data_IF_068633538214
#
_entry.id   IF_068633538214
#
_cell.length_a   1.000
_cell.length_b   1.000
_cell.length_c   1.000
_cell.angle_alpha   90.00
_cell.angle_beta   90.00
_cell.angle_gamma   90.00
#
_symmetry.space_group_name_H-M   'P 1'
#
loop_
_entity.id
_entity.type
_entity.pdbx_description
1 polymer ?
#
# COMPACT_ATOMS: atom_id res chain seq x y z
N UNK A 1 3.41 -0.29 -7.04
CA UNK A 1 2.04 0.13 -7.82
C UNK A 1 3.18 0.54 -9.38
N UNK A 2 2.63 0.02 -10.43
CA UNK A 2 3.33 0.44 -11.44
C UNK A 2 2.91 1.02 -12.65
N UNK A 3 3.44 1.99 -13.03
CA UNK A 3 2.70 3.37 -14.03
C UNK A 3 2.06 2.87 -15.12
N UNK A 4 1.90 1.62 -15.38
CA UNK A 4 0.93 0.88 -16.00
C UNK A 4 -0.61 1.22 -15.34
N UNK A 5 -0.81 0.28 -13.99
CA UNK A 5 -1.62 0.24 -13.26
C UNK A 5 -2.11 1.79 -13.27
N UNK A 6 -2.07 2.84 -13.25
CA UNK A 6 -1.86 4.70 -12.98
C UNK A 6 -2.83 4.82 -14.18
N UNK A 7 -2.51 4.41 -15.36
CA UNK A 7 -3.15 4.86 -16.85
C UNK A 7 -4.83 4.54 -17.14
N UNK A 8 -5.01 2.95 -16.40
CA UNK A 8 -6.64 2.61 -16.22
C UNK A 8 -7.44 3.66 -15.49
N UNK A 9 -6.47 4.17 -14.86
CA UNK A 9 -7.16 4.89 -13.53
C UNK A 9 -7.69 6.30 -14.24
N UNK A 10 -7.53 6.99 -14.87
CA UNK A 10 -7.47 8.04 -15.69
C UNK A 10 -8.72 8.36 -16.22
N UNK A 11 -9.30 7.23 -17.13
CA UNK A 11 -10.19 7.24 -17.76
C UNK A 11 -11.50 6.40 -17.08
N UNK A 12 -11.51 5.48 -16.19
CA UNK A 12 -12.20 5.31 -14.74
C UNK A 12 -12.64 6.27 -13.24
N UNK A 13 -11.73 6.99 -13.47
CA UNK A 13 -12.09 7.81 -11.77
C UNK A 13 -13.73 8.34 -11.96
N UNK A 14 -14.65 7.71 -10.58
CA UNK A 14 -15.70 8.70 -10.83
C UNK A 14 -15.32 10.16 -9.92
N UNK A 15 -14.95 9.93 -8.52
CA UNK A 15 -14.41 11.16 -7.73
C UNK A 15 -12.90 11.22 -7.21
N UNK A 16 -12.98 12.13 -7.05
CA UNK A 16 -11.36 13.05 -6.34
C UNK A 16 -11.41 13.59 -4.83
N UNK A 17 -11.14 13.11 -3.75
CA UNK A 17 -11.33 13.02 -2.53
C UNK A 17 -9.59 13.13 -2.04
N UNK A 18 -9.33 14.68 -1.26
CA UNK A 18 -8.53 15.03 -0.50
C UNK A 18 -8.55 15.09 0.84
N UNK A 19 -7.26 14.13 1.32
CA UNK A 19 -7.11 13.79 2.07
C UNK A 19 -6.04 14.46 3.20
N UNK A 20 -6.08 15.01 4.28
CA UNK A 20 -4.69 16.15 5.06
C UNK A 20 -5.13 17.65 5.11
N UNK A 21 -4.76 18.11 5.94
CA UNK A 21 -4.51 19.81 6.24
C UNK A 21 -3.84 20.04 4.72
N UNK A 22 -2.64 19.63 4.53
CA UNK A 22 -1.70 20.45 3.42
C UNK A 22 -2.49 20.68 1.83
N UNK A 23 -3.83 19.98 1.79
CA UNK A 23 -4.66 19.75 1.04
C UNK A 23 -5.47 20.69 0.58
N UNK A 24 -5.23 21.63 1.89
CA UNK A 24 -6.68 23.10 1.91
C UNK A 24 -5.90 24.65 0.98
N UNK A 25 -4.91 24.45 0.48
CA UNK A 25 -3.86 24.99 -0.29
C UNK A 25 -4.24 25.60 -1.56
N UNK A 26 -5.11 26.68 -1.71
CA UNK A 26 -5.96 26.55 -2.67
C UNK A 26 -4.92 25.96 -4.17
N UNK A 27 -3.30 26.34 -4.17
CA UNK A 27 -2.58 25.74 -5.61
C UNK A 27 -2.39 23.77 -5.24
N UNK A 28 -2.88 23.23 -4.06
CA UNK A 28 -3.00 22.14 -4.48
C UNK A 28 -4.37 21.80 -5.30
N UNK A 29 -5.25 22.34 -4.77
CA UNK A 29 -6.26 21.99 -5.05
C UNK A 29 -6.92 22.39 -6.71
N UNK A 30 -6.15 23.38 -6.96
CA UNK A 30 -6.04 24.07 -8.21
C UNK A 30 -4.53 22.69 -9.57
N UNK A 31 -4.27 22.51 -8.80
CA UNK A 31 -3.74 21.58 -9.66
C UNK A 31 -3.63 20.41 -9.84
N UNK A 32 -4.72 19.75 -8.84
CA UNK A 32 -5.47 18.28 -8.70
C UNK A 32 -6.45 18.82 -10.06
N UNK A 33 -7.17 19.52 -9.90
CA UNK A 33 -8.51 20.10 -10.87
C UNK A 33 -7.59 19.97 -12.25
N UNK A 34 -6.20 20.48 -12.39
CA UNK A 34 -5.84 20.43 -13.68
C UNK A 34 -5.08 19.02 -14.38
N UNK A 35 -5.49 18.49 -13.03
CA UNK A 35 -4.46 16.86 -13.38
C UNK A 35 -5.73 16.49 -14.21
N UNK A 36 -6.62 16.20 -13.14
CA UNK A 36 -8.09 15.40 -13.06
C UNK A 36 -9.12 15.80 -14.22
N UNK A 37 -9.20 17.01 -14.69
CA UNK A 37 -9.76 17.57 -15.18
C UNK A 37 -11.34 17.90 -14.32
N UNK A 38 -11.14 17.53 -12.92
CA UNK A 38 -12.64 17.54 -12.45
C UNK A 38 -12.22 18.06 -10.60
N UNK A 39 -12.93 18.82 -10.42
CA UNK A 39 -12.98 19.24 -8.99
C UNK A 39 -13.05 18.18 -7.41
N UNK A 40 -12.10 18.41 -7.00
CA UNK A 40 -11.96 17.62 -5.71
C UNK A 40 -13.14 17.82 -4.79
N UNK A 41 -13.74 16.37 -4.33
CA UNK A 41 -15.01 16.50 -3.68
C UNK A 41 -14.66 17.22 -2.04
N UNK A 42 -15.84 17.88 -1.54
CA UNK A 42 -15.56 18.72 -0.39
C UNK A 42 -16.99 17.68 0.74
N UNK A 43 -17.34 16.84 0.56
CA UNK A 43 -17.68 15.80 0.92
C UNK A 43 -17.69 15.65 2.92
N UNK A 44 -15.95 15.13 2.78
CA UNK A 44 -15.32 14.92 4.05
C UNK A 44 -14.31 15.95 4.54
N UNK A 45 -14.50 16.23 5.66
CA UNK A 45 -13.29 16.90 6.44
C UNK A 45 -11.68 16.14 6.38
N UNK A 46 -10.91 17.06 5.90
CA UNK A 46 -9.35 16.33 5.21
C UNK A 46 -8.86 16.33 6.72
N UNK A 47 -9.33 16.52 7.68
CA UNK A 47 -8.49 16.38 9.28
C UNK A 47 -8.87 15.95 9.80
N UNK A 48 -10.13 15.01 9.97
CA UNK A 48 -10.95 13.79 10.76
C UNK A 48 -10.91 12.59 9.58
N UNK A 49 -11.00 12.71 8.33
CA UNK A 49 -11.31 11.71 7.56
C UNK A 49 -10.56 10.18 8.04
N UNK A 50 -9.53 10.32 8.22
CA UNK A 50 -8.39 9.19 8.51
C UNK A 50 -9.02 8.30 9.84
N UNK A 51 -9.21 9.37 10.61
CA UNK A 51 -9.73 8.88 12.10
C UNK A 51 -11.16 8.09 12.53
N UNK A 52 -11.80 8.76 11.51
CA UNK A 52 -13.43 8.37 11.27
C UNK A 52 -13.26 6.59 10.48
N UNK A 53 -12.46 6.86 9.52
CA UNK A 53 -12.03 5.85 8.80
C UNK A 53 -11.85 4.78 9.32
N UNK A 54 -10.53 4.59 10.67
CA UNK A 54 -10.41 3.38 11.52
C UNK A 54 -11.23 3.07 12.45
N UNK A 55 -11.52 4.53 12.96
CA UNK A 55 -13.14 3.94 13.10
C UNK A 55 -14.13 2.98 12.66
N UNK A 56 -14.44 2.99 11.69
CA UNK A 56 -15.14 2.35 11.08
C UNK A 56 -14.99 0.65 10.90
N UNK A 57 -13.57 0.64 10.64
CA UNK A 57 -12.77 -0.61 10.48
C UNK A 57 -12.61 -0.95 11.96
N UNK A 58 -13.12 -0.38 12.64
CA UNK A 58 -12.67 -1.11 14.44
C UNK A 58 -13.90 -1.75 14.34
N UNK A 59 -15.01 -0.91 14.43
CA UNK A 59 -16.86 -1.51 14.64
C UNK A 59 -16.77 -2.71 13.33
N UNK A 60 -16.11 -3.10 12.16
CA UNK A 60 -15.98 -4.22 11.66
C UNK A 60 -15.47 -5.33 12.21
N UNK A 61 -14.33 -4.86 12.82
CA UNK A 61 -14.03 -5.96 13.50
C UNK A 61 -14.36 -6.44 14.73
N UNK A 62 -15.22 -5.72 15.22
CA UNK A 62 -16.07 -5.61 16.57
C UNK A 62 -17.36 -6.46 15.91
N UNK A 63 -17.76 -6.28 14.81
CA UNK A 63 -18.80 -6.98 15.02
C UNK A 63 -20.11 -6.50 14.37
N UNK A 64 -19.88 -5.09 14.33
CA UNK A 64 -21.00 -3.77 14.56
C UNK A 64 -21.30 -3.53 13.45
N UNK A 65 -20.41 -3.67 12.53
CA UNK A 65 -20.71 -3.57 11.00
C UNK A 65 -20.30 -5.28 10.13
N UNK A 66 -21.40 -5.02 9.59
CA UNK A 66 -21.74 -6.49 9.19
C UNK A 66 -20.76 -7.00 7.22
N UNK A 67 -21.52 -5.49 6.63
CA UNK A 67 -21.33 -5.68 5.33
C UNK A 67 -19.95 -4.55 4.75
N UNK A 68 -18.71 -5.07 5.01
CA UNK A 68 -17.44 -4.05 4.86
C UNK A 68 -16.40 -5.61 4.53
N UNK A 69 -16.32 -5.87 3.44
CA UNK A 69 -14.78 -6.34 3.08
C UNK A 69 -13.77 -5.49 2.64
N UNK A 70 -12.48 -5.86 3.50
CA UNK A 70 -11.64 -4.70 2.86
C UNK A 70 -10.10 -5.59 2.82
N UNK A 71 -9.95 -5.46 1.10
CA UNK A 71 -9.20 -5.89 0.83
C UNK A 71 -7.67 -5.36 0.74
N UNK A 72 -6.38 -5.45 1.63
CA UNK A 72 -5.45 -4.90 1.34
C UNK A 72 -3.83 -5.35 0.70
N UNK A 73 -3.14 -4.76 0.54
CA UNK A 73 -2.27 -5.16 -0.31
C UNK A 73 -1.13 -4.78 0.04
N UNK A 74 0.50 -5.45 -0.32
CA UNK A 74 1.70 -4.59 -0.05
C UNK A 74 2.08 -3.78 -0.42
N UNK A 75 2.81 -2.76 -0.04
CA UNK A 75 3.17 -1.23 -0.68
C UNK A 75 4.65 -1.39 -1.54
N UNK A 76 5.59 -2.25 -0.92
CA UNK A 76 6.51 -2.70 -1.30
C UNK A 76 6.72 -4.32 -1.12
N UNK A 77 7.41 -4.78 -2.31
CA UNK A 77 8.46 -6.03 -2.16
C UNK A 77 9.08 -6.39 -0.94
N UNK A 78 9.03 -7.23 -0.65
CA UNK A 78 9.97 -8.37 0.50
C UNK A 78 10.54 -9.27 0.30
N UNK A 79 11.74 -9.04 1.01
CA UNK A 79 12.66 -9.72 0.18
C UNK A 79 13.59 -10.47 1.28
N UNK A 80 14.44 -11.30 0.84
CA UNK A 80 15.45 -11.70 1.84
C UNK A 80 16.78 -11.37 1.34
N UNK A 81 17.88 -10.87 1.39
CA UNK A 81 19.11 -11.28 1.02
C UNK A 81 19.79 -12.31 1.30
N UNK A 82 20.90 -12.75 0.69
CA UNK A 82 21.48 -14.06 0.38
C UNK A 82 23.01 -13.47 0.42
N UNK A 83 23.91 -14.87 1.02
CA UNK A 83 25.67 -14.33 0.92
C UNK A 83 25.90 -13.97 -0.88
N UNK A 84 26.57 -12.52 -0.76
CA UNK A 84 27.47 -12.44 -1.93
C UNK A 84 26.05 -11.19 -2.55
N UNK A 85 25.55 -10.32 -2.07
CA UNK A 85 24.38 -8.92 -2.13
C UNK A 85 23.15 -9.55 -3.20
N UNK A 86 22.93 -11.00 -3.18
CA UNK A 86 21.96 -10.87 -4.02
C UNK A 86 20.34 -11.51 -3.45
N UNK A 87 19.76 -10.12 -3.79
CA UNK A 87 18.16 -10.06 -2.97
C UNK A 87 17.43 -11.36 -3.69
N UNK A 88 16.62 -12.05 -2.98
CA UNK A 88 15.68 -13.10 -3.15
C UNK A 88 14.21 -12.56 -2.86
N UNK A 89 13.60 -12.13 -4.12
CA UNK A 89 12.60 -11.20 -3.85
C UNK A 89 11.00 -12.53 -3.36
N UNK A 90 10.66 -12.43 -2.07
CA UNK A 90 9.72 -13.48 -1.47
C UNK A 90 8.36 -12.82 -2.21
N UNK A 91 7.60 -11.59 -1.64
CA UNK A 91 6.57 -11.25 -1.70
C UNK A 91 6.98 -9.82 -2.71
N UNK A 92 6.13 -9.78 -3.89
CA UNK A 92 5.65 -9.01 -4.34
C UNK A 92 5.13 -7.69 -4.18
N UNK A 93 5.31 -6.41 -4.39
CA UNK A 93 4.25 -4.92 -4.23
C UNK A 93 3.23 -5.13 -5.25
N UNK A 94 2.91 -4.70 -4.22
CA UNK A 94 0.85 -4.84 -4.70
C UNK A 94 0.39 -6.31 -4.47
N UNK A 95 0.79 -7.02 -3.51
CA UNK A 95 0.12 -8.06 -3.78
C UNK A 95 -0.86 -8.24 -2.57
N UNK A 96 -2.00 -8.98 -2.44
CA UNK A 96 -3.02 -9.46 -1.64
C UNK A 96 -2.81 -9.64 0.03
N UNK A 97 -3.00 -8.72 0.91
CA UNK A 97 -2.76 -9.29 2.31
C UNK A 97 -4.33 -9.95 3.32
N UNK A 98 -4.19 -11.02 3.71
CA UNK A 98 -2.96 -11.85 3.97
C UNK A 98 -2.41 -12.85 2.87
N UNK A 99 -1.05 -13.02 2.79
CA UNK A 99 -0.27 -13.84 1.86
C UNK A 99 0.54 -14.44 2.50
N UNK A 100 0.76 -15.94 2.29
CA UNK A 100 2.32 -16.45 2.91
C UNK A 100 3.45 -17.04 1.70
N UNK A 101 4.61 -17.24 2.08
CA UNK A 101 5.29 -17.82 0.90
C UNK A 101 6.60 -18.37 1.82
N UNK A 102 6.91 -19.39 1.21
CA UNK A 102 8.22 -19.80 1.59
C UNK A 102 9.39 -20.46 0.85
N UNK A 103 10.55 -20.28 1.48
CA UNK A 103 11.40 -20.57 -0.03
C UNK A 103 12.46 -21.57 1.08
N UNK A 104 13.20 -22.21 0.42
CA UNK A 104 14.07 -23.10 1.34
C UNK A 104 15.74 -22.59 0.50
N UNK A 105 16.68 -22.25 1.93
CA UNK A 105 18.12 -21.96 1.63
C UNK A 105 19.11 -22.99 2.27
N UNK A 106 20.01 -22.86 1.49
CA UNK A 106 21.07 -23.57 2.05
C UNK A 106 22.76 -23.10 2.35
N UNK A 107 23.20 -23.55 2.82
CA UNK A 107 24.61 -23.01 2.97
C UNK A 107 25.30 -22.87 1.98
N UNK A 108 26.23 -21.86 1.81
CA UNK A 108 27.03 -21.59 0.49
C UNK A 108 28.23 -21.56 0.52
N UNK A 109 29.17 -22.25 1.49
CA UNK A 109 30.25 -22.64 1.91
C UNK A 109 29.88 -24.24 2.51
N UNK A 110 31.12 -25.36 2.28
CA UNK A 110 30.83 -26.71 3.00
C UNK A 110 31.65 -26.22 4.70
N UNK A 111 31.53 -26.77 5.64
CA UNK A 111 31.65 -26.33 7.18
C UNK A 111 31.12 -25.29 7.50
N UNK A 112 30.08 -24.73 6.73
CA UNK A 112 29.49 -23.16 7.31
C UNK A 112 27.97 -23.89 8.41
N UNK A 113 28.60 -23.37 9.41
CA UNK A 113 27.57 -23.85 11.07
C UNK A 113 26.47 -22.69 10.96
N UNK A 114 26.02 -21.20 10.65
CA UNK A 114 25.39 -20.65 10.46
C UNK A 114 25.08 -19.90 9.27
N UNK A 115 23.59 -19.79 9.46
CA UNK A 115 22.83 -18.99 8.18
C UNK A 115 22.39 -17.55 8.82
N UNK A 116 23.00 -16.66 7.76
CA UNK A 116 22.15 -15.49 8.41
C UNK A 116 21.11 -14.82 7.29
N UNK A 117 19.78 -14.53 7.67
CA UNK A 117 18.80 -14.27 6.83
C UNK A 117 18.44 -12.66 6.77
N UNK A 118 18.75 -11.54 6.22
CA UNK A 118 18.67 -10.54 6.60
C UNK A 118 17.14 -9.79 5.58
N UNK A 119 15.91 -9.63 6.75
CA UNK A 119 14.89 -9.64 5.57
C UNK A 119 14.93 -7.93 5.20
N UNK A 120 14.69 -7.56 4.32
CA UNK A 120 14.53 -6.07 3.57
C UNK A 120 13.17 -5.92 2.62
N UNK A 121 12.80 -4.61 2.81
CA UNK A 121 11.92 -4.09 1.80
C UNK A 121 12.03 -3.05 1.22
N UNK A 122 11.70 -2.91 -0.26
CA UNK A 122 12.34 -2.37 -1.39
C UNK A 122 10.60 -2.07 -2.62
#
# INVERSE_FOLDING_TARGET
>A
MQIHDVFHIFSGMGKVILVGDMTRMPKVQQTVQNLFGRAPSKAVNPDEDVACGAAIQGGVLAGDVTDALLLHVTPLSLDTETVGGVSARLINSSTTIPTRKSQVFSTAAYGQTQVEIEARQE
#
